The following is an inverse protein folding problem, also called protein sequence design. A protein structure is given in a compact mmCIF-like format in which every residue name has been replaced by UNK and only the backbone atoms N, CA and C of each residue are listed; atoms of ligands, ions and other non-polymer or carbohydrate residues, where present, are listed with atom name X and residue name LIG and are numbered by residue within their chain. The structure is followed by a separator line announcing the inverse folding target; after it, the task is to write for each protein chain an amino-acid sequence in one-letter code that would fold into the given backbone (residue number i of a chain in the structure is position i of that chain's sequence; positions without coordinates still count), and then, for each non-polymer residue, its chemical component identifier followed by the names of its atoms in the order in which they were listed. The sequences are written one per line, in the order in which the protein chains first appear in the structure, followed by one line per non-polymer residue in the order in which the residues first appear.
data_IF_288134922015
#
_entry.id   IF_288134922015
#
_cell.length_a   1.000
_cell.length_b   1.000
_cell.length_c   1.000
_cell.angle_alpha   90.00
_cell.angle_beta   90.00
_cell.angle_gamma   90.00
#
_symmetry.space_group_name_H-M   'P 1'
#
loop_
_entity.id
_entity.type
_entity.pdbx_description
1 polymer ?
#
# COMPACT_ATOMS: atom_id res chain seq x y z
N UNK A 1 7.87 -29.47 19.75
CA UNK A 1 7.62 -28.49 18.77
C UNK A 1 7.90 -28.99 17.74
N UNK A 2 6.91 -29.33 16.40
CA UNK A 2 7.43 -29.64 15.47
C UNK A 2 8.08 -29.03 13.91
N UNK A 3 8.87 -29.73 13.43
CA UNK A 3 9.89 -29.52 12.36
C UNK A 3 9.09 -28.18 11.61
N UNK A 4 7.50 -28.58 11.52
CA UNK A 4 6.88 -26.88 10.04
C UNK A 4 6.98 -26.14 11.20
N UNK A 5 7.13 -25.53 12.06
CA UNK A 5 7.04 -24.32 12.94
C UNK A 5 8.13 -23.61 12.63
N UNK A 6 9.35 -24.59 12.66
CA UNK A 6 11.07 -23.61 12.23
C UNK A 6 11.00 -23.17 10.67
N UNK A 7 10.57 -24.25 9.73
CA UNK A 7 10.33 -23.86 8.59
C UNK A 7 9.33 -22.25 8.23
N UNK A 8 8.33 -22.25 9.15
CA UNK A 8 7.53 -21.40 8.84
C UNK A 8 8.28 -19.64 9.52
N UNK A 9 8.56 -19.94 10.27
CA UNK A 9 9.18 -18.81 10.90
C UNK A 9 10.76 -18.41 10.48
N UNK A 10 11.66 -19.21 9.86
CA UNK A 10 12.52 -18.47 8.70
C UNK A 10 11.99 -18.16 7.19
N UNK A 11 11.01 -18.25 7.27
CA UNK A 11 10.33 -17.76 6.47
C UNK A 11 10.17 -16.87 6.63
N UNK A 12 8.98 -15.89 7.66
CA UNK A 12 8.88 -14.76 8.16
C UNK A 12 10.45 -14.17 8.33
N UNK A 13 11.37 -14.62 8.61
CA UNK A 13 12.61 -13.60 8.92
C UNK A 13 12.78 -13.26 7.77
N UNK A 14 13.05 -14.28 6.63
CA UNK A 14 13.33 -13.99 5.47
C UNK A 14 12.10 -12.91 4.85
N UNK A 15 11.29 -13.18 5.07
CA UNK A 15 9.95 -11.57 4.30
C UNK A 15 10.21 -10.82 4.98
N UNK A 16 10.73 -10.31 6.51
CA UNK A 16 10.99 -9.23 7.34
C UNK A 16 12.35 -8.79 6.63
N UNK A 17 13.75 -9.44 6.56
CA UNK A 17 14.47 -9.35 5.95
C UNK A 17 14.63 -8.70 4.55
N UNK A 18 13.61 -9.45 3.47
CA UNK A 18 13.64 -8.67 2.82
C UNK A 18 13.23 -7.48 2.66
N UNK A 19 11.97 -7.12 3.14
CA UNK A 19 11.76 -5.59 3.32
C UNK A 19 12.50 -4.81 3.97
N UNK A 20 12.96 -5.36 4.71
CA UNK A 20 14.30 -4.09 5.41
C UNK A 20 15.51 -3.81 4.23
N UNK A 21 15.55 -4.90 3.17
CA UNK A 21 16.41 -4.50 1.96
C UNK A 21 15.77 -3.82 0.99
N UNK A 22 14.57 -3.68 0.92
CA UNK A 22 13.81 -2.94 -0.01
C UNK A 22 14.05 -1.54 0.85
N UNK A 23 13.88 -1.33 2.07
CA UNK A 23 13.92 -0.03 2.85
C UNK A 23 14.38 0.66 2.77
N UNK A 24 16.51 -0.21 2.99
CA UNK A 24 17.51 -0.03 2.42
C UNK A 24 17.98 0.97 1.29
N UNK A 25 17.95 0.13 0.51
CA UNK A 25 18.09 -0.09 -1.65
C UNK A 25 17.50 1.25 -1.87
N UNK A 26 16.00 1.72 -1.41
CA UNK A 26 15.07 2.39 -1.98
C UNK A 26 15.45 3.64 -1.48
N UNK A 27 15.84 3.61 -0.31
CA UNK A 27 16.36 4.94 0.59
C UNK A 27 14.78 4.80 1.21
N UNK A 28 13.92 4.50 1.31
CA UNK A 28 12.56 4.47 1.83
C UNK A 28 12.62 5.02 3.31
N UNK A 29 11.87 6.56 2.90
CA UNK A 29 11.32 7.36 4.06
C UNK A 29 9.50 7.01 4.24
N UNK A 30 9.13 6.53 5.31
CA UNK A 30 7.91 5.81 5.80
C UNK A 30 6.97 7.34 6.14
N UNK A 31 5.98 7.80 5.73
CA UNK A 31 5.11 8.84 5.47
C UNK A 31 4.04 7.76 6.42
N UNK A 32 2.84 7.04 5.79
CA UNK A 32 1.75 6.55 6.51
C UNK A 32 1.72 5.02 6.29
N UNK A 33 1.32 4.10 6.92
CA UNK A 33 1.51 2.42 7.47
C UNK A 33 0.33 2.34 7.20
N UNK A 34 -0.63 1.53 7.09
CA UNK A 34 -1.53 0.69 7.38
C UNK A 34 -2.85 2.00 7.47
N UNK A 35 -2.61 3.04 6.61
CA UNK A 35 -3.73 4.18 6.81
C UNK A 35 -4.69 3.94 5.89
N UNK A 36 -6.13 4.19 6.37
CA UNK A 36 -7.97 4.36 5.74
C UNK A 36 -7.58 5.30 5.01
N UNK A 37 -7.77 5.40 4.24
CA UNK A 37 -7.96 6.34 2.76
C UNK A 37 -10.09 6.11 2.08
N UNK A 38 -10.71 6.74 2.17
CA UNK A 38 -11.84 6.90 1.58
C UNK A 38 -12.46 8.09 0.57
N UNK A 39 -13.17 8.01 -0.26
CA UNK A 39 -13.74 8.99 -0.93
C UNK A 39 -15.53 9.04 -1.11
N UNK A 40 -16.01 9.93 -0.43
CA UNK A 40 -17.51 10.03 -0.62
C UNK A 40 -17.90 10.09 -2.03
N UNK A 41 -16.90 10.87 -2.39
CA UNK A 41 -17.14 10.67 -4.25
C UNK A 41 -17.73 9.49 -5.18
N UNK A 42 -16.79 8.52 -4.83
CA UNK A 42 -16.86 7.09 -4.86
C UNK A 42 -17.86 6.01 -3.71
N UNK A 43 -17.91 6.23 -3.18
CA UNK A 43 -18.24 5.66 -1.99
C UNK A 43 -17.97 4.63 -1.70
N UNK A 44 -16.45 4.49 -1.77
CA UNK A 44 -15.18 3.60 -1.78
C UNK A 44 -14.30 3.96 -0.40
N UNK A 45 -13.35 3.07 0.57
CA UNK A 45 -12.68 3.11 1.73
C UNK A 45 -11.98 1.91 1.57
N UNK A 46 -10.57 2.63 1.84
CA UNK A 46 -9.82 1.18 1.79
C UNK A 46 -8.48 1.65 2.55
N UNK A 47 -7.62 0.35 3.35
CA UNK A 47 -6.34 0.10 3.59
C UNK A 47 -5.47 0.55 3.26
N UNK A 48 -4.22 1.46 3.08
CA UNK A 48 -2.89 1.73 2.12
C UNK A 48 -1.89 0.65 2.96
N UNK A 49 -1.29 -0.04 2.63
CA UNK A 49 -0.18 -0.93 3.36
C UNK A 49 1.01 0.14 3.89
N UNK A 50 1.49 1.14 2.54
CA UNK A 50 2.31 1.92 3.05
C UNK A 50 2.54 3.33 2.09
N UNK A 51 2.77 4.57 2.46
CA UNK A 51 2.48 5.86 1.76
C UNK A 51 4.05 5.84 2.01
N UNK A 52 4.84 6.43 1.37
CA UNK A 52 6.54 6.35 1.02
C UNK A 52 7.34 7.40 0.61
N UNK A 53 8.32 7.72 0.53
CA UNK A 53 9.14 8.64 -0.17
C UNK A 53 10.11 7.81 -0.75
N UNK A 54 10.80 7.68 -1.84
CA UNK A 54 11.35 6.53 -1.89
C UNK A 54 12.35 7.05 -3.70
N UNK A 55 13.79 6.41 -3.58
CA UNK A 55 14.57 6.54 -4.82
C UNK A 55 13.69 5.12 -5.23
N UNK A 56 13.85 6.02 -6.78
CA UNK A 56 13.51 5.33 -8.14
C UNK A 56 14.06 5.85 -8.80
N UNK A 57 14.16 5.39 -10.58
CA UNK A 57 14.77 5.60 -11.40
C UNK A 57 16.02 6.52 -11.39
N UNK A 58 15.62 8.10 -11.55
CA UNK A 58 16.88 8.98 -11.52
C UNK A 58 16.30 9.85 -10.40
N UNK A 59 15.69 9.76 -9.75
CA UNK A 59 15.36 11.15 -8.40
C UNK A 59 14.45 10.24 -7.42
N UNK A 60 13.65 11.24 -6.49
CA UNK A 60 12.79 10.39 -5.29
C UNK A 60 11.78 10.82 -5.77
N UNK A 61 10.73 9.82 -5.66
CA UNK A 61 9.29 9.58 -5.94
C UNK A 61 7.92 9.61 -4.56
N UNK A 62 6.99 10.20 -4.67
CA UNK A 62 6.26 9.57 -3.78
C UNK A 62 5.12 8.63 -3.73
N UNK A 63 5.49 7.66 -3.28
CA UNK A 63 5.27 6.27 -3.87
C UNK A 63 3.69 5.76 -2.91
N UNK A 64 2.63 5.01 -3.28
CA UNK A 64 1.83 3.82 -2.53
C UNK A 64 2.52 2.80 -3.02
N UNK A 65 2.94 1.62 -1.69
CA UNK A 65 3.76 0.16 -2.10
C UNK A 65 2.14 -0.26 -1.05
N UNK A 66 2.35 -1.68 -2.20
CA UNK A 66 1.10 -2.57 -1.87
C UNK A 66 1.97 -3.99 -1.60
N UNK A 67 2.11 -4.28 -0.08
CA UNK A 67 2.51 -5.43 -0.03
C UNK A 67 1.59 -6.67 -0.17
N UNK A 68 2.71 -7.83 -0.80
CA UNK A 68 1.73 -9.20 -1.40
C UNK A 68 2.74 -10.53 -1.08
N UNK A 69 2.42 -10.59 0.55
CA UNK A 69 3.06 -12.23 0.52
C UNK A 69 2.63 -13.45 -0.02
N UNK A 70 3.85 -13.99 -0.05
CA UNK A 70 3.49 -15.12 -0.83
C UNK A 70 2.79 -15.28 -2.50
N UNK A 71 2.65 -14.69 -3.39
CA UNK A 71 2.15 -14.08 -4.43
C UNK A 71 3.28 -14.99 -5.58
N UNK A 72 2.60 -15.43 -6.95
CA UNK A 72 3.27 -15.99 -7.55
C UNK A 72 3.39 -14.85 -9.08
N UNK A 73 2.95 -13.62 -8.71
CA UNK A 73 2.60 -12.43 -9.49
C UNK A 73 1.53 -11.54 -8.93
N UNK A 74 1.94 -10.38 -9.56
CA UNK A 74 0.82 -9.40 -9.34
C UNK A 74 -0.32 -9.25 -10.67
N UNK A 75 -1.37 -9.31 -10.36
CA UNK A 75 -2.62 -9.42 -10.98
C UNK A 75 -3.21 -7.85 -11.36
N UNK A 76 -4.27 -8.37 -12.33
CA UNK A 76 -4.44 -6.76 -12.92
C UNK A 76 -5.76 -6.05 -11.76
N UNK A 77 -6.02 -7.41 -10.62
CA UNK A 77 -6.99 -6.07 -9.31
C UNK A 77 -5.96 -5.73 -8.93
N UNK A 78 -4.79 -6.14 -8.38
CA UNK A 78 -3.99 -5.29 -7.64
C UNK A 78 -3.34 -4.35 -8.31
N UNK A 79 -3.25 -4.18 -9.36
CA UNK A 79 -2.94 -2.86 -10.49
C UNK A 79 -4.49 -1.65 -9.94
N UNK A 80 -5.20 -2.55 -9.80
CA UNK A 80 -6.33 -1.17 -10.20
C UNK A 80 -6.59 -1.01 -8.52
N UNK A 81 -6.77 -1.88 -7.55
CA UNK A 81 -6.27 -1.82 -6.00
C UNK A 81 -5.20 0.08 -5.95
N UNK A 82 -4.37 -0.43 -6.63
CA UNK A 82 -3.05 0.54 -6.11
C UNK A 82 -4.09 2.13 -7.23
N UNK A 83 -4.44 1.81 -8.24
CA UNK A 83 -4.74 2.98 -8.53
C UNK A 83 -5.77 4.04 -8.12
N UNK A 84 -6.41 2.97 -7.68
CA UNK A 84 -7.87 3.36 -6.66
C UNK A 84 -7.41 3.78 -5.52
N UNK A 85 -6.46 3.29 -4.50
CA UNK A 85 -5.55 4.12 -3.35
C UNK A 85 -5.25 5.04 -3.76
N UNK A 86 -3.95 5.67 -5.31
CA UNK A 86 -3.47 6.44 -5.07
C UNK A 86 -4.56 7.79 -5.64
N UNK A 87 -5.92 7.25 -6.30
CA UNK A 87 -6.90 8.49 -6.76
C UNK A 87 -7.26 8.67 -5.02
N UNK A 88 -7.66 7.87 -3.99
CA UNK A 88 -8.20 8.30 -3.09
C UNK A 88 -7.45 8.63 -1.82
N UNK A 89 -6.13 8.56 -2.20
CA UNK A 89 -5.04 9.26 -1.57
C UNK A 89 -5.05 10.63 -2.03
N UNK A 90 -4.67 11.01 -3.21
CA UNK A 90 -4.45 12.45 -3.42
C UNK A 90 -5.99 13.25 -3.83
N UNK A 91 -7.20 12.70 -3.29
CA UNK A 91 -8.62 13.38 -3.03
C UNK A 91 -8.55 13.70 -1.49
N UNK A 92 -7.49 13.15 -0.83
CA UNK A 92 -7.42 13.65 0.41
C UNK A 92 -6.21 14.59 0.79
N UNK A 93 -5.54 14.08 -0.12
CA UNK A 93 -3.64 15.02 0.73
C UNK A 93 -3.04 15.12 0.09
N UNK A 94 -3.73 15.26 -1.51
CA UNK A 94 -2.68 15.99 -2.62
C UNK A 94 -1.90 17.36 -2.51
N UNK A 95 -2.37 18.34 -1.88
CA UNK A 95 -1.97 19.49 -1.30
C UNK A 95 -0.72 19.57 -0.03
N UNK A 96 -0.31 18.00 0.79
CA UNK A 96 0.27 18.01 1.59
C UNK A 96 1.64 16.89 0.86
N UNK A 97 1.02 15.48 0.63
CA UNK A 97 1.67 14.55 0.12
C UNK A 97 1.29 14.29 -1.37
N UNK A 98 1.78 14.47 -2.47
CA UNK A 98 0.71 14.22 -3.83
C UNK A 98 1.80 12.96 -4.18
N UNK A 99 1.07 11.74 -4.27
CA UNK A 99 1.59 10.29 -4.55
C UNK A 99 1.16 10.59 -6.07
N UNK A 100 2.15 9.93 -6.34
CA UNK A 100 3.02 10.43 -8.56
C UNK A 100 2.83 8.36 -8.83
N UNK A 101 3.53 7.84 -7.90
CA UNK A 101 3.70 6.70 -8.27
C UNK A 101 3.03 5.55 -7.42
N UNK A 102 2.53 4.33 -8.42
CA UNK A 102 2.78 3.56 -7.11
C UNK A 102 3.40 1.81 -7.81
N UNK A 103 3.06 0.96 -6.56
CA UNK A 103 4.18 -0.12 -6.89
C UNK A 103 3.44 -1.88 -6.12
N UNK A 104 3.63 -2.54 -6.90
CA UNK A 104 3.43 -3.59 -5.51
C UNK A 104 4.97 -4.20 -5.43
N UNK A 105 4.54 -4.69 -3.76
CA UNK A 105 6.06 -5.59 -3.25
C UNK A 105 5.84 -7.02 -2.87
N UNK A 106 6.16 -7.62 -3.44
CA UNK A 106 6.31 -9.01 -2.78
C UNK A 106 7.80 -9.41 -2.23
N UNK A 107 8.22 -10.02 -1.40
CA UNK A 107 9.09 -11.30 -0.83
C UNK A 107 9.78 -12.12 -2.19
N UNK A 108 10.34 -12.64 -2.74
CA UNK A 108 11.01 -13.67 -3.51
C UNK A 108 9.75 -14.89 -3.41
N UNK A 109 9.92 -15.40 -4.09
CA UNK A 109 9.05 -16.69 -4.26
C UNK A 109 9.51 -18.07 -3.49
N UNK A 110 11.30 -18.02 -3.31
CA UNK A 110 11.32 -18.74 -3.07
C UNK A 110 12.54 -18.07 -1.57
N UNK A 111 11.33 -18.12 -0.59
CA UNK A 111 11.90 -17.57 0.75
C UNK A 111 12.78 -18.00 1.46
N UNK A 112 13.84 -18.98 0.69
CA UNK A 112 15.17 -19.53 1.63
C UNK A 112 16.23 -18.23 1.01
N UNK A 113 15.91 -17.30 0.77
CA UNK A 113 16.76 -16.16 -0.17
C UNK A 113 16.07 -14.54 0.27
N UNK A 114 16.94 -13.85 1.14
CA UNK A 114 16.93 -12.44 1.55
C UNK A 114 17.10 -11.30 0.02
N UNK A 115 15.15 -11.52 -0.77
CA UNK A 115 15.14 -10.89 -2.09
C UNK A 115 13.47 -10.20 -1.97
N UNK A 116 13.93 -9.50 -3.03
CA UNK A 116 11.66 -9.17 -3.15
C UNK A 116 12.29 -8.47 -4.65
N UNK A 117 10.51 -8.55 -5.30
CA UNK A 117 9.91 -8.01 -6.50
C UNK A 117 9.41 -6.66 -6.27
N UNK A 118 9.61 -5.50 -7.12
CA UNK A 118 9.14 -4.58 -6.33
C UNK A 118 8.83 -4.17 -8.18
N UNK A 119 7.46 -4.24 -8.40
CA UNK A 119 6.76 -4.01 -9.80
C UNK A 119 5.90 -2.20 -10.00
N UNK A 120 6.85 -1.77 -10.81
CA UNK A 120 5.87 0.25 -11.00
C UNK A 120 4.74 -0.44 -11.90
N UNK A 121 4.02 -0.20 -11.29
CA UNK A 121 2.07 -0.30 -12.03
C UNK A 121 1.82 1.10 -12.38
N UNK A 122 2.43 2.55 -12.28
CA UNK A 122 1.97 3.80 -12.01
C UNK A 122 1.27 4.02 -13.68
N UNK A 123 2.31 3.83 -14.78
CA UNK A 123 1.48 3.86 -16.01
C UNK A 123 0.72 2.85 -17.02
N UNK A 124 0.53 2.01 -16.05
CA UNK A 124 -0.15 0.22 -16.12
C UNK A 124 -1.78 0.94 -16.94
N UNK A 125 -2.07 1.03 -17.87
CA UNK A 125 -3.38 1.37 -18.69
C UNK A 125 -4.36 0.44 -18.99
N UNK A 126 -5.75 0.58 -18.21
CA UNK A 126 -6.43 -0.37 -18.20
C UNK A 126 -7.67 -0.41 -19.45
N UNK A 127 -7.28 0.72 -20.26
CA UNK A 127 -8.25 0.69 -21.78
C UNK A 127 -9.06 1.82 -21.17
N UNK A 128 -9.36 2.15 -19.81
CA UNK A 128 -10.65 2.85 -19.10
C UNK A 128 -9.57 3.96 -17.93
N UNK A 129 -10.39 4.78 -17.73
CA UNK A 129 -10.37 5.70 -16.90
C UNK A 129 -10.20 4.93 -15.08
N UNK A 130 -9.55 5.35 -14.21
CA UNK A 130 -9.66 4.27 -12.63
C UNK A 130 -11.05 4.53 -12.60
N UNK A 131 -11.77 5.97 -12.69
CA UNK A 131 -12.84 6.27 -12.10
C UNK A 131 -13.95 5.92 -12.76
N UNK A 132 -14.08 5.31 -14.29
CA UNK A 132 -15.07 4.65 -14.78
C UNK A 132 -14.79 3.31 -14.44
N UNK A 133 -13.63 2.96 -14.33
CA UNK A 133 -13.64 0.97 -13.58
C UNK A 133 -14.57 0.88 -12.04
N UNK A 134 -14.36 2.06 -11.29
CA UNK A 134 -14.42 2.22 -10.08
C UNK A 134 -16.26 1.97 -9.93
N UNK A 135 -16.96 3.14 -11.01
CA UNK A 135 -18.59 3.25 -11.48
C UNK A 135 -18.36 1.78 -11.89
N UNK A 136 -18.54 1.21 -12.32
CA UNK A 136 -18.34 0.12 -13.10
C UNK A 136 -18.58 -1.00 -11.65
N UNK A 137 -17.16 -0.87 -11.56
CA UNK A 137 -17.51 -1.98 -10.39
C UNK A 137 -18.34 -1.70 -9.06
N UNK A 138 -19.03 -0.39 -9.08
CA UNK A 138 -20.17 -0.25 -7.94
C UNK A 138 -20.94 -0.68 -8.37
N UNK A 139 -21.52 -0.69 -10.05
CA UNK A 139 -22.93 -0.67 -10.28
C UNK A 139 -23.08 -2.12 -10.73
N UNK A 140 -21.61 -3.32 -10.94
CA UNK A 140 -21.77 -4.65 -11.22
C UNK A 140 -21.60 -5.20 -9.68
N UNK A 141 -21.56 -4.41 -8.48
CA UNK A 141 -21.78 -5.11 -7.58
C UNK A 141 -20.08 -5.96 -7.18
N UNK A 142 -19.23 -5.58 -7.73
CA UNK A 142 -17.83 -5.91 -7.30
C UNK A 142 -17.06 -5.82 -6.04
N UNK A 143 -17.35 -4.22 -6.08
CA UNK A 143 -17.48 -3.25 -4.68
C UNK A 143 -18.56 -3.84 -3.90
N UNK A 144 -18.49 -5.01 -3.23
CA UNK A 144 -19.38 -4.81 -1.78
C UNK A 144 -19.96 -3.48 -1.03
N UNK A 145 -20.65 -3.16 -0.96
CA UNK A 145 -21.18 -2.34 0.26
C UNK A 145 -20.47 -2.50 1.57
N UNK A 146 -19.56 -1.56 2.33
CA UNK A 146 -19.20 -1.98 3.58
C UNK A 146 -20.13 -2.41 4.50
N UNK A 147 -19.75 -4.10 4.64
CA UNK A 147 -20.93 -4.89 5.25
C UNK A 147 -20.87 -4.20 6.63
N UNK A 148 -22.34 -4.09 7.38
CA UNK A 148 -22.44 -3.94 8.29
C UNK A 148 -21.26 -3.25 9.05
N UNK A 149 -21.30 -1.84 9.43
CA UNK A 149 -20.44 -1.41 10.20
C UNK A 149 -20.32 -2.09 11.65
N UNK A 150 -19.65 -3.23 12.16
CA UNK A 150 -19.64 -4.42 13.17
C UNK A 150 -19.41 -2.34 14.22
N UNK A 151 -20.68 -2.30 14.80
CA UNK A 151 -20.15 -1.50 15.85
C UNK A 151 -19.70 -2.29 17.24
N UNK A 152 -18.18 -1.99 16.82
CA UNK A 152 -17.39 -2.64 17.76
C UNK A 152 -17.25 -1.14 18.87
N UNK A 153 -18.53 -1.75 20.34
CA UNK A 153 -18.39 -1.15 21.56
C UNK A 153 -16.51 -1.23 22.14
N UNK A 154 -16.20 0.15 21.55
CA UNK A 154 -14.77 -0.20 22.63
C UNK A 154 -14.49 1.93 21.62
N UNK A 155 -14.14 1.70 22.88
CA UNK A 155 -13.36 3.27 22.47
C UNK A 155 -11.95 2.92 21.69
N UNK A 156 -12.05 3.57 20.48
CA UNK A 156 -11.03 3.28 19.16
C UNK A 156 -10.23 5.19 19.83
N UNK A 157 -9.12 4.94 20.52
CA UNK A 157 -8.54 6.23 20.27
C UNK A 157 -8.00 6.01 19.25
N UNK A 158 -8.53 6.78 18.03
CA UNK A 158 -7.85 7.03 17.21
C UNK A 158 -6.91 8.28 17.21
N UNK A 159 -5.50 7.64 17.83
CA UNK A 159 -4.78 9.16 18.30
C UNK A 159 -4.90 9.67 16.97
N UNK A 160 -5.31 10.68 16.39
CA UNK A 160 -5.02 11.81 15.64
C UNK A 160 -3.63 11.81 14.93
N UNK A 161 -3.00 11.41 14.42
CA UNK A 161 -1.47 11.60 13.45
C UNK A 161 -1.33 13.00 13.43
N UNK A 162 -1.09 13.53 14.10
CA UNK A 162 -0.78 15.20 13.51
C UNK A 162 0.58 14.81 13.03
N UNK A 163 0.73 15.30 11.81
CA UNK A 163 2.00 14.56 11.20
C UNK A 163 2.76 15.95 11.40
N UNK A 164 2.41 17.08 11.95
CA UNK A 164 3.22 18.68 12.40
C UNK A 164 3.95 18.04 13.44
N UNK A 165 3.83 17.13 14.44
CA UNK A 165 4.14 16.70 16.19
C UNK A 165 5.64 15.84 15.79
N UNK A 166 5.66 15.52 14.48
CA UNK A 166 6.84 14.35 13.87
C UNK A 166 7.44 15.23 13.42
N UNK A 167 7.51 16.31 12.65
CA UNK A 167 8.56 17.09 11.57
C UNK A 167 8.88 18.08 12.59
N UNK A 168 10.10 17.44 13.30
CA UNK A 168 11.27 19.02 13.75
C UNK A 168 11.82 19.38 12.77
N UNK A 169 11.84 21.01 13.17
CA UNK A 169 12.73 21.76 12.08
C UNK A 169 14.28 21.44 11.64
N UNK A 170 14.49 20.10 11.93
CA UNK A 170 15.73 19.84 11.10
C UNK A 170 15.17 19.13 9.99
N UNK A 171 14.65 18.87 9.38
CA UNK A 171 14.22 17.64 8.43
C UNK A 171 13.35 18.29 7.30
N UNK A 172 13.62 20.14 7.41
CA UNK A 172 12.93 21.13 5.89
C UNK A 172 14.30 21.54 5.69
#
# INVERSE_FOLDING_TARGET
FKQGSLEWQDKIVNDVASFMLFVRERNVEVIAAEIMVKSDKYDLAGAVDLVCRMDFAKGRVNAIIDLKSGQKGFWDSHRLQLHCYRSLWNEQFKEVFPVTHVFNWAPQKIRSKTQYKLENQTDHYFGESVNQRMAIAKTEGWIKPPGAVFEMEGEFFVDTFNLSDHLTKKDI
#
